data_IF_316959794668
#
_entry.id   IF_316959794668
#
_cell.length_a   1.000
_cell.length_b   1.000
_cell.length_c   1.000
_cell.angle_alpha   90.00
_cell.angle_beta   90.00
_cell.angle_gamma   90.00
#
_symmetry.space_group_name_H-M   'P 1'
#
loop_
_entity.id
_entity.type
_entity.pdbx_description
1 polymer ?
#
# COMPACT_ATOMS: atom_id res chain seq x y z
N UNK A 1 0.82 6.25 -8.00
CA UNK A 1 0.77 6.98 -6.89
C UNK A 1 0.91 8.09 -6.44
N UNK A 2 0.10 8.61 -6.03
CA UNK A 2 -0.12 10.04 -5.92
C UNK A 2 0.36 10.42 -4.93
N UNK A 3 1.35 12.26 -4.84
CA UNK A 3 1.74 12.05 -3.60
C UNK A 3 0.86 12.48 -2.08
N UNK A 4 -0.43 12.76 -2.35
CA UNK A 4 -1.45 13.04 -0.91
C UNK A 4 -1.33 11.27 -0.53
N UNK A 5 -1.94 10.70 -1.28
CA UNK A 5 -1.63 9.22 -0.70
C UNK A 5 -0.91 8.45 -0.30
N UNK A 6 0.47 9.02 -0.89
CA UNK A 6 1.85 8.38 -0.45
C UNK A 6 2.48 9.15 1.15
N UNK A 7 2.37 10.67 1.33
CA UNK A 7 2.23 11.22 2.17
C UNK A 7 1.48 10.67 3.63
N UNK A 8 -0.27 10.37 3.33
CA UNK A 8 -0.84 9.76 4.19
C UNK A 8 -0.26 7.82 4.27
N UNK A 9 0.10 7.41 4.03
CA UNK A 9 0.93 5.81 4.23
C UNK A 9 1.99 6.40 5.09
N UNK A 10 2.42 7.41 4.77
CA UNK A 10 3.79 7.45 5.60
C UNK A 10 3.64 7.73 7.01
N UNK A 11 2.71 8.56 7.00
CA UNK A 11 2.23 9.12 8.10
C UNK A 11 1.26 7.59 9.04
N UNK A 12 0.61 7.38 8.74
CA UNK A 12 -0.26 6.05 9.00
C UNK A 12 1.07 4.92 9.53
N UNK A 13 2.26 4.71 8.59
CA UNK A 13 3.42 3.97 9.20
C UNK A 13 4.10 4.27 10.55
N UNK A 14 4.42 5.80 10.54
CA UNK A 14 4.95 6.35 11.48
C UNK A 14 4.09 6.08 13.00
N UNK A 15 2.74 6.26 12.69
CA UNK A 15 1.97 6.34 13.78
C UNK A 15 1.74 4.99 14.37
N UNK A 16 1.49 3.46 13.62
CA UNK A 16 1.83 2.15 13.74
C UNK A 16 2.88 2.19 14.41
N UNK A 17 4.30 2.86 13.80
CA UNK A 17 5.34 2.08 14.93
C UNK A 17 5.46 2.30 16.42
N UNK A 18 5.23 4.08 16.10
CA UNK A 18 5.29 5.16 18.03
C UNK A 18 4.40 4.32 18.50
N UNK A 19 3.00 3.87 18.42
CA UNK A 19 2.12 3.63 19.43
C UNK A 19 2.72 1.60 19.26
N UNK A 20 3.37 0.84 18.52
CA UNK A 20 3.81 -0.45 18.91
C UNK A 20 3.01 -1.25 18.46
N UNK A 21 2.17 -0.55 17.43
CA UNK A 21 1.37 -1.51 16.38
C UNK A 21 1.71 -2.33 15.37
N UNK A 22 1.73 -3.70 14.97
CA UNK A 22 1.97 -4.19 13.39
C UNK A 22 1.52 -2.83 12.10
N UNK A 23 2.17 -2.80 11.43
CA UNK A 23 1.99 -2.48 10.11
C UNK A 23 1.52 -2.75 8.94
N UNK A 24 0.45 -3.42 8.29
CA UNK A 24 0.37 -4.41 7.08
C UNK A 24 -0.03 -3.70 5.86
N UNK A 25 0.43 -3.88 4.97
CA UNK A 25 0.00 -2.87 3.43
C UNK A 25 -0.06 -4.02 2.57
N UNK A 26 -0.82 -3.95 1.42
CA UNK A 26 -1.13 -4.75 0.27
C UNK A 26 -1.59 -3.35 -0.34
N UNK A 27 -1.18 -3.98 -1.74
CA UNK A 27 -2.08 -2.78 -2.67
C UNK A 27 -2.22 -3.69 -4.56
N UNK A 28 -2.80 -3.25 -4.99
CA UNK A 28 -3.18 -3.78 -6.29
C UNK A 28 -2.21 -3.89 -6.87
N UNK A 29 -2.06 -4.98 -7.74
CA UNK A 29 -0.92 -5.07 -8.58
C UNK A 29 -1.07 -3.50 -9.61
N UNK A 30 -0.08 -3.58 -10.73
CA UNK A 30 0.12 -2.45 -11.19
C UNK A 30 -0.45 -3.04 -12.94
N UNK A 31 -0.69 -4.30 -12.95
CA UNK A 31 -0.85 -5.01 -13.81
C UNK A 31 -2.30 -5.17 -14.24
N UNK A 32 -3.09 -4.40 -13.27
CA UNK A 32 -4.75 -5.14 -12.78
C UNK A 32 -5.32 -3.63 -13.27
N UNK A 33 -6.25 -3.53 -14.62
CA UNK A 33 -6.81 -2.55 -15.33
C UNK A 33 -7.78 -1.97 -14.78
N UNK A 34 -7.36 -1.51 -13.58
CA UNK A 34 -8.44 -0.67 -13.03
C UNK A 34 -8.97 0.82 -13.33
N UNK A 35 -10.16 0.79 -14.10
CA UNK A 35 -10.14 2.07 -15.09
C UNK A 35 -10.11 3.46 -14.04
N UNK A 36 -9.86 4.43 -15.01
CA UNK A 36 -9.71 6.00 -14.74
C UNK A 36 -10.68 6.77 -14.25
N UNK A 37 -12.22 5.83 -14.44
CA UNK A 37 -13.26 6.58 -13.96
C UNK A 37 -14.14 6.15 -12.69
N UNK A 38 -13.53 6.67 -11.78
CA UNK A 38 -13.98 6.22 -10.14
C UNK A 38 -15.65 6.20 -9.81
N UNK A 39 -16.61 6.60 -10.83
CA UNK A 39 -17.80 6.12 -10.67
C UNK A 39 -18.44 5.16 -11.63
N UNK A 40 -17.49 4.95 -13.16
CA UNK A 40 -18.14 3.78 -14.09
C UNK A 40 -17.37 2.63 -13.31
N UNK A 41 -18.88 1.99 -13.62
CA UNK A 41 -18.67 0.59 -13.02
C UNK A 41 -18.59 -0.44 -14.27
N UNK A 42 -17.21 -0.85 -15.16
CA UNK A 42 -17.17 -1.76 -15.08
C UNK A 42 -16.56 -3.26 -14.97
N UNK A 43 -17.82 -3.93 -15.38
CA UNK A 43 -17.83 -5.45 -15.08
C UNK A 43 -16.85 -6.25 -14.94
N UNK A 44 -15.82 -6.11 -16.05
CA UNK A 44 -14.87 -7.13 -16.51
C UNK A 44 -13.69 -6.68 -15.67
N UNK A 45 -13.51 -4.90 -15.33
CA UNK A 45 -12.24 -4.75 -14.31
C UNK A 45 -12.22 -4.77 -12.63
N UNK A 46 -14.16 -4.84 -12.61
CA UNK A 46 -14.15 -5.14 -11.59
C UNK A 46 -14.27 -6.70 -10.93
N UNK A 47 -14.35 -7.25 -12.18
CA UNK A 47 -14.02 -9.26 -11.83
C UNK A 47 -12.55 -8.77 -11.96
N UNK A 48 -11.36 -8.55 -12.94
CA UNK A 48 -10.31 -8.57 -12.59
C UNK A 48 -9.55 -8.25 -11.26
N UNK A 49 -9.99 -7.32 -10.53
CA UNK A 49 -9.48 -6.56 -9.34
C UNK A 49 -9.95 -7.61 -8.41
N UNK A 50 -11.44 -8.07 -8.25
CA UNK A 50 -11.63 -9.33 -7.38
C UNK A 50 -10.69 -10.50 -7.50
N UNK A 51 -10.22 -10.80 -8.59
CA UNK A 51 -9.81 -12.26 -9.59
C UNK A 51 -7.96 -12.00 -8.38
N UNK A 52 -7.33 -10.76 -8.96
CA UNK A 52 -5.80 -10.31 -8.08
C UNK A 52 -5.99 -10.35 -6.68
N UNK A 53 -7.02 -9.78 -5.90
CA UNK A 53 -7.68 -9.63 -4.72
C UNK A 53 -7.43 -11.04 -3.78
N UNK A 54 -8.14 -12.40 -4.83
CA UNK A 54 -8.43 -13.18 -3.83
C UNK A 54 -7.10 -14.15 -4.36
N UNK A 55 -6.64 -14.17 -5.49
CA UNK A 55 -5.14 -14.24 -5.41
C UNK A 55 -4.21 -14.06 -4.33
N UNK A 56 -4.20 -12.72 -4.24
CA UNK A 56 -3.13 -12.11 -3.34
C UNK A 56 -3.53 -12.71 -1.90
N UNK A 57 -5.08 -13.15 -1.50
CA UNK A 57 -5.47 -13.27 -0.36
C UNK A 57 -5.13 -15.00 -0.28
N UNK A 58 -4.41 -16.12 -1.26
CA UNK A 58 -4.26 -16.94 -1.32
C UNK A 58 -2.40 -17.16 -0.50
N UNK A 59 -1.82 -16.03 -0.92
CA UNK A 59 -0.02 -16.31 -0.68
C UNK A 59 -0.31 -16.81 0.82
N UNK A 60 0.69 -17.31 1.03
CA UNK A 60 1.10 -17.56 2.66
C UNK A 60 1.24 -15.65 3.59
N UNK A 61 2.17 -14.99 3.13
CA UNK A 61 2.05 -13.75 3.33
C UNK A 61 2.22 -12.22 2.32
N UNK A 62 0.98 -12.16 2.25
CA UNK A 62 0.83 -11.12 1.07
C UNK A 62 1.37 -9.55 1.78
N UNK A 63 1.49 -9.32 2.57
CA UNK A 63 1.65 -7.99 3.43
C UNK A 63 3.47 -7.34 3.55
N UNK A 64 3.06 -6.49 2.86
CA UNK A 64 4.17 -5.04 3.00
C UNK A 64 4.11 -4.85 4.40
N UNK A 65 5.37 -4.51 5.30
CA UNK A 65 5.25 -4.31 6.58
C UNK A 65 6.06 -2.68 6.69
N UNK A 66 6.28 -2.07 5.13
CA UNK A 66 6.70 -0.70 4.54
C UNK A 66 6.11 -0.15 3.91
N UNK A 67 5.64 0.78 3.53
CA UNK A 67 4.80 1.63 2.89
C UNK A 67 6.14 1.64 1.63
N UNK A 68 5.82 2.01 0.53
CA UNK A 68 7.07 2.22 -0.74
C UNK A 68 7.51 3.32 -0.56
N UNK A 69 8.71 3.32 -0.92
CA UNK A 69 9.58 4.46 -0.78
C UNK A 69 9.61 5.08 -2.23
N UNK A 70 8.80 5.80 -2.22
CA UNK A 70 8.81 6.53 -3.64
C UNK A 70 9.52 8.09 -3.59
N UNK A 71 10.01 8.31 -2.51
CA UNK A 71 11.31 9.43 -2.71
C UNK A 71 10.65 10.80 -2.17
N UNK A 72 9.45 10.69 -1.19
CA UNK A 72 9.12 11.43 -0.43
C UNK A 72 9.97 11.75 0.75
N UNK A 73 10.73 11.22 1.06
CA UNK A 73 11.70 11.04 2.55
C UNK A 73 12.76 10.56 1.89
N UNK A 74 14.13 11.45 2.55
CA UNK A 74 15.46 10.45 2.54
C UNK A 74 15.50 9.52 3.25
N UNK A 75 15.89 8.51 2.39
CA UNK A 75 16.54 6.95 2.98
C UNK A 75 16.83 7.22 4.89
N UNK A 76 17.55 7.67 4.59
CA UNK A 76 18.28 8.45 6.26
C UNK A 76 16.59 8.81 7.22
N UNK A 77 15.88 9.13 7.55
CA UNK A 77 14.59 9.19 7.96
C UNK A 77 13.96 8.03 7.69
N UNK A 78 13.67 7.01 7.05
CA UNK A 78 12.88 5.80 6.47
C UNK A 78 13.52 4.58 7.74
N UNK A 79 15.15 4.99 7.87
CA UNK A 79 16.03 4.11 8.98
C UNK A 79 15.74 4.76 10.22
N UNK A 80 15.64 6.04 10.53
CA UNK A 80 15.51 6.39 11.75
C UNK A 80 14.00 5.84 12.37
N UNK A 81 12.97 5.85 11.65
CA UNK A 81 11.65 5.42 12.65
C UNK A 81 11.76 3.62 12.17
N UNK A 82 12.38 2.93 11.69
CA UNK A 82 12.52 1.43 12.40
C UNK A 82 13.75 1.15 13.25
N UNK A 83 14.48 2.28 13.65
CA UNK A 83 15.32 1.67 14.80
C UNK A 83 15.01 2.24 16.04
N UNK A 84 14.01 3.20 15.82
CA UNK A 84 13.51 4.13 16.98
C UNK A 84 12.26 3.69 17.62
N UNK A 85 11.68 2.88 16.48
CA UNK A 85 10.61 2.76 17.12
C UNK A 85 9.96 1.13 16.23
#
# INVERSE_FOLDING_TARGET
MDQSMQTALMRSYFGTKFLGYTFNLVEIPDEVEIGNEPLAFDPEQMRAAFDAGHALAQQPDPWSSEPPNVGDIPAWAMDAIKVNY
#
